data_IF_680192272536
#
_entry.id   IF_680192272536
#
_cell.length_a   1.000
_cell.length_b   1.000
_cell.length_c   1.000
_cell.angle_alpha   90.00
_cell.angle_beta   90.00
_cell.angle_gamma   90.00
#
_symmetry.space_group_name_H-M   'P 1'
#
loop_
_entity.id
_entity.type
_entity.pdbx_description
1 polymer ?
#
# COMPACT_ATOMS: atom_id res chain seq x y z
N UNK A 1 -8.24 0.21 6.16
CA UNK A 1 -7.46 -1.01 5.94
C UNK A 1 -7.94 -1.32 4.31
N UNK A 2 -7.17 -1.27 3.51
CA UNK A 2 -7.82 -2.13 2.36
C UNK A 2 -7.74 -3.88 2.23
N UNK A 3 -6.74 -3.85 2.80
CA UNK A 3 -5.73 -5.03 2.88
C UNK A 3 -6.85 -6.31 3.61
N UNK A 4 -7.79 -5.62 4.36
CA UNK A 4 -8.16 -6.46 5.46
C UNK A 4 -9.99 -6.34 5.01
N UNK A 5 -10.10 -6.51 3.67
CA UNK A 5 -11.37 -6.27 2.95
C UNK A 5 -11.61 -7.09 2.26
N UNK A 6 -12.36 -8.56 1.90
CA UNK A 6 -12.98 -9.66 1.32
C UNK A 6 -13.01 -8.73 -0.49
N UNK A 7 -13.96 -8.43 -0.24
CA UNK A 7 -14.48 -7.56 -1.75
C UNK A 7 -13.97 -5.67 -1.54
N UNK A 8 -12.34 -5.94 -1.58
CA UNK A 8 -11.66 -4.72 -1.85
C UNK A 8 -12.21 -3.41 -2.70
N UNK A 9 -12.16 -4.52 -3.97
CA UNK A 9 -12.83 -3.95 -4.93
C UNK A 9 -14.28 -3.15 -4.72
N UNK A 10 -15.09 -3.88 -4.74
CA UNK A 10 -16.04 -3.35 -4.12
C UNK A 10 -16.26 -1.98 -3.68
N UNK A 11 -14.98 -1.73 -2.33
CA UNK A 11 -15.12 -0.39 -1.33
C UNK A 11 -13.95 0.63 -2.21
N UNK A 12 -13.68 0.09 -2.98
CA UNK A 12 -12.43 0.79 -4.15
C UNK A 12 -13.55 1.76 -5.07
N UNK A 13 -14.80 0.81 -5.71
CA UNK A 13 -15.57 1.43 -6.10
C UNK A 13 -16.37 2.21 -5.43
N UNK A 14 -17.12 2.24 -4.31
CA UNK A 14 -17.57 3.10 -3.48
C UNK A 14 -16.98 3.99 -2.74
N UNK A 15 -15.44 4.03 -2.90
CA UNK A 15 -14.47 5.32 -2.43
C UNK A 15 -14.61 6.49 -3.86
N UNK A 16 -14.57 6.05 -4.89
CA UNK A 16 -14.48 6.13 -6.17
C UNK A 16 -15.42 7.13 -6.04
N UNK A 17 -17.31 6.48 -6.33
CA UNK A 17 -18.12 6.67 -6.34
C UNK A 17 -18.69 8.30 -5.11
N UNK A 18 -18.13 8.09 -3.82
CA UNK A 18 -18.59 9.25 -2.72
C UNK A 18 -17.75 10.34 -2.41
N UNK A 19 -16.41 10.35 -3.70
CA UNK A 19 -15.86 11.74 -3.97
C UNK A 19 -16.17 12.53 -4.85
N UNK A 20 -15.91 13.59 -4.89
CA UNK A 20 -16.40 14.93 -4.99
C UNK A 20 -15.19 14.78 -6.89
N UNK A 21 -15.42 15.29 -7.94
CA UNK A 21 -14.53 15.36 -9.16
C UNK A 21 -13.90 15.98 -8.45
N UNK A 22 -12.33 15.92 -8.76
CA UNK A 22 -11.18 15.78 -8.13
C UNK A 22 -10.85 15.43 -6.88
N UNK A 23 -11.61 14.84 -6.23
CA UNK A 23 -10.95 14.27 -5.02
C UNK A 23 -10.31 13.23 -4.95
N UNK A 24 -9.40 12.94 -4.27
CA UNK A 24 -8.65 12.10 -3.99
C UNK A 24 -8.41 11.33 -3.02
N UNK A 25 -8.19 10.06 -2.88
CA UNK A 25 -7.65 8.73 -2.29
C UNK A 25 -6.31 8.29 -2.02
N UNK A 26 -6.20 8.41 -0.73
CA UNK A 26 -4.40 7.89 -0.35
C UNK A 26 -4.82 6.48 0.45
N UNK A 27 -3.77 5.86 0.15
CA UNK A 27 -4.05 4.03 0.74
C UNK A 27 -2.70 3.98 1.11
N UNK A 28 -2.44 3.41 1.98
CA UNK A 28 -0.82 2.40 2.02
C UNK A 28 -1.73 1.10 2.67
N UNK A 29 -0.81 0.15 2.19
CA UNK A 29 -1.17 -1.19 2.52
C UNK A 29 0.47 -2.21 2.51
N UNK A 30 0.59 -2.87 3.78
CA UNK A 30 1.11 -3.77 3.80
C UNK A 30 1.79 -4.32 2.04
N UNK A 31 3.00 -4.69 2.14
CA UNK A 31 3.66 -5.79 0.92
C UNK A 31 4.61 -6.99 2.05
N UNK A 32 5.14 -6.45 2.86
CA UNK A 32 5.86 -7.63 4.10
C UNK A 32 5.18 -7.19 5.50
N UNK A 33 4.75 -7.86 5.95
CA UNK A 33 4.66 -8.08 7.55
C UNK A 33 4.14 -9.23 7.84
N UNK A 34 4.47 -9.49 9.48
CA UNK A 34 4.40 -10.47 10.22
C UNK A 34 2.69 -11.20 10.38
N UNK A 35 2.47 -12.07 9.33
CA UNK A 35 0.65 -12.86 9.81
C UNK A 35 0.73 -12.50 11.76
N UNK A 36 -0.26 -12.10 11.79
CA UNK A 36 -0.77 -11.93 13.76
C UNK A 36 -2.04 -12.40 13.68
N UNK A 37 -2.40 -13.37 14.57
CA UNK A 37 -3.38 -13.90 14.70
C UNK A 37 -4.70 -13.36 15.10
N UNK A 38 -4.31 -12.29 15.88
CA UNK A 38 -5.06 -11.04 16.24
C UNK A 38 -5.53 -10.24 15.30
N UNK A 39 -4.62 -9.82 14.49
CA UNK A 39 -5.42 -9.43 13.36
C UNK A 39 -5.54 -9.96 11.82
N UNK A 40 -6.63 -9.80 11.49
CA UNK A 40 -6.98 -10.78 9.76
C UNK A 40 -6.52 -9.99 9.14
N UNK A 41 -5.12 -10.59 8.15
CA UNK A 41 -4.61 -9.91 7.16
C UNK A 41 -5.36 -11.11 5.91
N UNK A 42 -5.84 -10.37 5.17
CA UNK A 42 -6.39 -10.97 4.07
C UNK A 42 -5.69 -11.23 2.35
N UNK A 43 -5.27 -10.12 2.05
CA UNK A 43 -4.24 -9.63 1.44
C UNK A 43 -2.93 -8.90 1.47
N UNK A 44 -2.01 -8.78 0.48
CA UNK A 44 -0.80 -8.40 0.59
C UNK A 44 -0.91 -7.97 -0.73
N UNK A 45 -0.03 -6.38 -0.92
CA UNK A 45 -0.11 -5.67 -2.31
C UNK A 45 1.21 -5.79 -2.85
N UNK A 46 1.39 -5.90 -3.92
CA UNK A 46 2.48 -5.63 -4.34
C UNK A 46 1.75 -4.11 -5.21
N UNK A 47 3.11 -3.01 -5.45
CA UNK A 47 3.24 -2.07 -6.56
C UNK A 47 1.71 -2.10 -7.56
N UNK A 48 1.81 -3.41 -8.38
CA UNK A 48 1.57 -3.64 -9.54
C UNK A 48 -0.10 -4.01 -8.95
N UNK A 49 -0.19 -5.02 -7.84
CA UNK A 49 -1.51 -5.61 -7.58
C UNK A 49 -2.21 -4.52 -7.17
N UNK A 50 -1.74 -3.27 -6.30
CA UNK A 50 -2.67 -2.25 -5.85
C UNK A 50 -2.91 -1.09 -6.96
N UNK A 51 -2.37 -0.93 -8.21
CA UNK A 51 -1.92 -0.23 -9.02
C UNK A 51 -3.28 -0.90 -9.91
N UNK A 52 -3.57 -2.28 -10.28
CA UNK A 52 -4.20 -3.14 -10.96
C UNK A 52 -5.28 -3.13 -10.09
N UNK A 53 -5.77 -2.90 -8.99
CA UNK A 53 -7.13 -2.91 -8.33
C UNK A 53 -7.50 -1.52 -8.40
N UNK A 54 -6.88 -0.96 -8.07
CA UNK A 54 -7.41 0.96 -8.43
C UNK A 54 -7.71 1.13 -10.26
N UNK A 55 -7.07 0.91 -10.69
CA UNK A 55 -7.76 0.72 -11.80
C UNK A 55 -8.91 0.19 -13.04
N UNK A 56 -9.27 -0.74 -11.72
CA UNK A 56 -11.28 -0.91 -11.57
C UNK A 56 -12.10 0.33 -11.55
N UNK A 57 -11.77 1.23 -10.81
CA UNK A 57 -12.59 2.23 -10.38
C UNK A 57 -12.21 3.92 -10.79
N UNK A 58 -10.53 3.83 -10.79
CA UNK A 58 -10.10 5.10 -11.24
C UNK A 58 -9.43 5.18 -12.93
N UNK A 59 -8.99 6.27 -13.68
CA UNK A 59 -7.99 6.26 -14.25
C UNK A 59 -6.93 5.40 -14.42
N UNK A 60 -6.28 4.80 -15.35
CA UNK A 60 -4.91 4.37 -14.60
C UNK A 60 -4.08 5.58 -14.39
N UNK A 61 -3.96 6.52 -15.50
CA UNK A 61 -3.17 7.69 -15.74
C UNK A 61 -3.67 8.94 -14.14
N UNK A 62 -4.50 8.49 -13.88
CA UNK A 62 -5.00 9.25 -12.07
C UNK A 62 -4.35 8.34 -11.19
N UNK A 63 -3.65 7.18 -11.27
CA UNK A 63 -3.42 6.79 -10.50
C UNK A 63 -1.64 6.98 -10.37
N UNK A 64 -0.99 6.93 -9.01
CA UNK A 64 0.20 6.86 -8.59
C UNK A 64 0.63 5.77 -7.41
N UNK A 65 1.25 5.21 -7.80
CA UNK A 65 1.41 3.93 -6.84
C UNK A 65 3.01 4.08 -6.39
N UNK A 66 3.65 4.03 -5.23
CA UNK A 66 4.94 4.12 -4.37
C UNK A 66 5.02 2.60 -3.64
N UNK A 67 6.59 2.00 -3.89
CA UNK A 67 6.77 1.23 -2.68
C UNK A 67 7.73 1.55 -1.70
N UNK A 68 7.69 2.05 -0.32
CA UNK A 68 8.56 2.13 0.57
C UNK A 68 9.25 0.85 1.30
N UNK A 69 10.85 0.85 1.59
CA UNK A 69 11.52 0.02 2.20
C UNK A 69 12.18 -0.46 1.23
N UNK A 70 13.13 -1.55 1.77
CA UNK A 70 13.57 -1.94 0.94
C UNK A 70 14.14 -3.55 1.77
N UNK A 71 15.21 -4.17 1.12
CA UNK A 71 15.51 -5.70 1.56
C UNK A 71 15.77 -5.41 3.36
N UNK A 72 16.89 -4.54 3.40
CA UNK A 72 17.31 -4.68 4.94
C UNK A 72 16.17 -4.31 6.09
N UNK A 73 15.59 -2.75 5.38
CA UNK A 73 13.82 -2.86 6.36
C UNK A 73 13.29 -3.98 6.64
N UNK A 74 12.66 -4.67 5.49
CA UNK A 74 12.21 -5.42 5.38
C UNK A 74 12.59 -6.60 5.83
N UNK A 75 13.19 -7.03 5.81
CA UNK A 75 14.28 -7.97 7.38
C UNK A 75 14.20 -7.79 8.54
N UNK A 76 14.30 -6.41 8.72
CA UNK A 76 14.05 -5.68 9.84
C UNK A 76 12.84 -5.84 10.52
N UNK A 77 11.75 -5.37 9.87
CA UNK A 77 9.71 -5.80 10.13
C UNK A 77 10.20 -6.92 10.91
N UNK A 78 9.94 -7.87 10.16
CA UNK A 78 9.89 -9.38 10.16
C UNK A 78 11.16 -9.52 11.57
N UNK A 79 12.04 -8.81 11.97
CA UNK A 79 12.98 -9.08 13.58
C UNK A 79 11.75 -8.46 14.71
N UNK A 80 11.22 -7.49 14.23
CA UNK A 80 11.05 -6.78 15.06
C UNK A 80 11.68 -5.34 15.70
N UNK A 81 12.35 -4.77 14.59
CA UNK A 81 13.34 -3.99 14.60
C UNK A 81 12.03 -2.22 14.39
N UNK A 82 12.66 -1.42 15.07
CA UNK A 82 11.86 0.05 14.74
C UNK A 82 12.61 0.74 13.76
N UNK A 83 11.80 1.83 13.47
CA UNK A 83 12.71 2.97 12.18
C UNK A 83 13.92 3.33 12.97
N UNK A 84 13.59 3.38 14.15
CA UNK A 84 15.13 4.54 14.61
C UNK A 84 16.34 3.67 15.11
N UNK A 85 16.42 2.36 14.67
CA UNK A 85 17.41 1.54 14.68
C UNK A 85 18.14 1.18 13.58
N UNK A 86 16.80 1.89 12.42
CA UNK A 86 17.79 2.48 11.05
C UNK A 86 18.10 4.03 11.55
N UNK A 87 19.76 4.09 10.43
CA UNK A 87 19.77 5.31 9.35
C UNK A 87 18.82 6.27 8.50
N UNK A 88 18.84 6.82 8.50
CA UNK A 88 17.51 7.70 7.42
C UNK A 88 18.03 7.45 6.16
N UNK A 89 19.50 7.01 5.83
CA UNK A 89 19.82 6.63 4.48
C UNK A 89 19.35 5.40 4.23
N UNK A 90 18.84 4.32 5.37
CA UNK A 90 18.63 3.45 4.85
C UNK A 90 17.01 3.19 5.01
N UNK A 91 16.29 4.26 5.70
CA UNK A 91 15.31 4.33 5.56
C UNK A 91 14.51 5.41 4.45
N UNK A 92 15.01 6.00 3.95
CA UNK A 92 15.17 6.49 2.53
C UNK A 92 15.72 6.07 1.28
N UNK A 93 16.39 4.70 1.39
CA UNK A 93 16.20 3.64 0.41
C UNK A 93 15.40 3.03 -0.02
N UNK A 94 15.10 3.11 -1.02
CA UNK A 94 13.34 2.55 -1.56
C UNK A 94 13.94 1.83 -3.10
N UNK A 95 13.81 0.03 -2.33
CA UNK A 95 13.35 -0.49 -3.12
C UNK A 95 12.73 -1.65 -3.68
N UNK A 96 11.74 -1.69 -4.25
CA UNK A 96 10.36 -1.89 -4.92
C UNK A 96 10.24 -3.16 -4.84
N UNK A 97 11.12 -4.25 -4.96
CA UNK A 97 11.35 -5.45 -5.04
C UNK A 97 11.02 -6.12 -3.93
N UNK A 98 11.66 -5.08 -2.82
CA UNK A 98 11.32 -5.69 -1.39
C UNK A 98 10.80 -4.84 -0.56
N UNK A 99 9.40 -4.08 -0.75
CA UNK A 99 8.93 -3.32 0.30
C UNK A 99 8.55 -3.48 1.13
N UNK A 100 8.33 -2.43 2.19
CA UNK A 100 7.47 -2.98 3.75
C UNK A 100 6.08 -2.52 3.16
N UNK A 101 5.83 -1.43 2.77
CA UNK A 101 4.27 -0.69 2.97
C UNK A 101 4.53 0.00 1.14
N UNK A 102 3.43 0.14 0.71
CA UNK A 102 2.99 0.13 -0.69
C UNK A 102 2.11 1.07 -0.49
N UNK A 103 1.79 2.18 -0.89
CA UNK A 103 1.10 3.46 -1.09
C UNK A 103 0.52 3.82 -2.45
N UNK A 104 -0.40 4.17 -2.42
CA UNK A 104 -1.15 4.85 -3.81
C UNK A 104 -2.04 5.93 -3.90
N UNK A 105 -1.94 7.05 -4.51
CA UNK A 105 -3.14 8.34 -4.67
C UNK A 105 -3.62 8.09 -5.79
N UNK A 106 -4.96 8.52 -6.03
CA UNK A 106 -5.75 7.90 -6.73
C UNK A 106 -6.62 9.30 -7.06
N UNK A 107 -6.78 10.23 -8.18
CA UNK A 107 -7.76 10.79 -8.16
C UNK A 107 -8.55 10.70 -9.47
N UNK A 108 -9.94 11.24 -8.31
CA UNK A 108 -11.43 11.33 -9.30
C UNK A 108 -10.96 12.20 -10.24
N UNK A 109 -11.62 12.07 -11.53
CA UNK A 109 -12.00 12.87 -12.57
C UNK A 109 -13.52 13.99 -12.80
#
# INVERSE_FOLDING_TARGET
MLHVIPGFEKAIAELHRILRPGGVVLIAVPQVSMCCPEYGELFRFTQEGLRFALAGAFEDENIVTRAYGNSLTAAGEIRGLAAHEFTRRQLNHHDPRFAVEVCARAVKR
#
